data_IF_582976066474
#
_entry.id   IF_582976066474
#
_cell.length_a   1.000
_cell.length_b   1.000
_cell.length_c   1.000
_cell.angle_alpha   90.00
_cell.angle_beta   90.00
_cell.angle_gamma   90.00
#
_symmetry.space_group_name_H-M   'P 1'
#
loop_
_entity.id
_entity.type
_entity.pdbx_description
1 polymer ?
#
# COMPACT_ATOMS: atom_id res chain seq x y z
N UNK A 1 -0.73 -35.03 -50.02
CA UNK A 1 -1.49 -35.96 -49.04
C UNK A 1 -2.51 -35.15 -48.27
N UNK A 2 -3.68 -35.79 -48.33
CA UNK A 2 -4.66 -35.31 -48.14
C UNK A 2 -4.89 -36.10 -46.37
N UNK A 3 -5.00 -35.09 -44.89
CA UNK A 3 -5.57 -35.84 -43.99
C UNK A 3 -6.82 -34.40 -43.30
N UNK A 4 -7.82 -35.06 -43.90
CA UNK A 4 -9.41 -34.13 -43.02
C UNK A 4 -8.94 -35.02 -41.48
N UNK A 5 -9.65 -34.66 -40.68
CA UNK A 5 -10.24 -35.40 -39.94
C UNK A 5 -10.15 -34.38 -38.01
N UNK A 6 -11.23 -34.28 -37.57
CA UNK A 6 -12.68 -34.71 -37.43
C UNK A 6 -13.11 -33.12 -36.06
N UNK A 7 -14.13 -32.43 -36.37
CA UNK A 7 -14.94 -31.94 -35.47
C UNK A 7 -15.85 -33.69 -35.04
N UNK A 8 -15.68 -32.91 -33.32
CA UNK A 8 -16.90 -33.55 -32.45
C UNK A 8 -17.72 -32.84 -31.38
N UNK A 9 -18.32 -32.70 -31.76
CA UNK A 9 -19.32 -31.54 -30.52
C UNK A 9 -19.90 -32.67 -29.86
N UNK A 10 -20.23 -32.64 -28.73
CA UNK A 10 -20.22 -33.08 -27.49
C UNK A 10 -21.56 -32.36 -26.24
N UNK A 11 -22.75 -32.89 -26.65
CA UNK A 11 -23.61 -31.85 -25.69
C UNK A 11 -23.29 -31.78 -24.41
N UNK A 12 -24.08 -30.83 -23.53
CA UNK A 12 -24.80 -30.77 -22.03
C UNK A 12 -24.12 -32.10 -21.65
N UNK A 13 -23.60 -31.43 -20.09
CA UNK A 13 -24.17 -31.59 -18.58
C UNK A 13 -24.58 -30.74 -18.16
N UNK A 14 -25.32 -30.22 -17.99
CA UNK A 14 -26.19 -29.29 -16.44
C UNK A 14 -25.67 -30.12 -15.44
N UNK A 15 -24.98 -29.89 -14.63
CA UNK A 15 -24.77 -30.35 -13.15
C UNK A 15 -25.56 -29.15 -12.36
N UNK A 16 -26.26 -29.03 -11.64
CA UNK A 16 -27.14 -28.15 -10.67
C UNK A 16 -26.41 -29.22 -9.39
N UNK A 17 -25.79 -28.02 -8.90
CA UNK A 17 -24.86 -28.32 -7.59
C UNK A 17 -25.35 -27.35 -6.91
N UNK A 18 -26.93 -27.51 -6.55
CA UNK A 18 -27.23 -26.86 -5.06
C UNK A 18 -26.80 -27.79 -3.80
N UNK A 19 -25.84 -27.02 -3.26
CA UNK A 19 -25.22 -27.77 -1.81
C UNK A 19 -25.44 -26.06 -1.04
N UNK A 20 -26.38 -26.11 -0.64
CA UNK A 20 -27.25 -25.54 0.57
C UNK A 20 -26.27 -25.77 2.03
N UNK A 21 -25.09 -25.54 1.78
CA UNK A 21 -24.21 -25.81 2.95
C UNK A 21 -25.39 -25.10 4.44
N UNK A 22 -26.27 -25.90 5.15
CA UNK A 22 -26.64 -25.08 6.10
C UNK A 22 -25.66 -25.24 7.21
N UNK A 23 -25.03 -23.96 7.58
CA UNK A 23 -24.12 -24.08 8.38
C UNK A 23 -25.14 -24.15 9.46
N UNK A 24 -24.58 -25.29 9.87
CA UNK A 24 -25.18 -25.77 11.78
C UNK A 24 -24.90 -24.04 12.78
N UNK A 25 -25.99 -23.94 13.45
CA UNK A 25 -26.10 -22.67 14.37
C UNK A 25 -25.36 -23.06 15.70
N UNK A 26 -24.07 -22.29 16.36
CA UNK A 26 -23.17 -23.21 17.36
C UNK A 26 -23.69 -23.22 18.39
N UNK A 27 -23.93 -23.82 19.17
CA UNK A 27 -24.70 -24.61 20.53
C UNK A 27 -23.50 -24.34 21.49
N UNK A 28 -24.29 -23.41 22.32
CA UNK A 28 -23.66 -23.10 23.49
C UNK A 28 -22.39 -22.82 23.80
N UNK A 29 -21.70 -21.47 22.53
CA UNK A 29 -19.82 -21.58 22.32
C UNK A 29 -19.56 -20.12 22.98
N UNK A 30 -18.91 -20.82 23.59
CA UNK A 30 -18.11 -19.05 24.13
C UNK A 30 -18.18 -18.22 23.00
N UNK A 31 -18.61 -17.05 23.06
CA UNK A 31 -18.33 -16.16 21.93
C UNK A 31 -16.39 -15.59 21.86
N UNK A 32 -16.05 -16.29 20.78
CA UNK A 32 -14.83 -15.63 20.78
C UNK A 32 -14.50 -14.57 19.89
N UNK A 33 -14.00 -13.86 20.34
CA UNK A 33 -13.60 -12.06 19.81
C UNK A 33 -13.11 -12.24 18.50
N UNK A 34 -12.06 -13.56 19.05
CA UNK A 34 -10.71 -13.41 17.59
C UNK A 34 -11.12 -14.20 16.31
N UNK A 35 -12.30 -14.30 15.83
CA UNK A 35 -12.98 -14.49 14.78
C UNK A 35 -14.32 -14.12 14.19
N UNK A 36 -14.40 -12.98 14.96
CA UNK A 36 -15.05 -11.85 14.21
C UNK A 36 -15.10 -11.43 13.20
N UNK A 37 -15.71 -11.66 11.96
CA UNK A 37 -15.70 -11.05 10.59
C UNK A 37 -16.14 -9.19 11.10
N UNK A 38 -14.70 -8.81 10.78
CA UNK A 38 -15.35 -7.11 10.77
C UNK A 38 -16.04 -6.89 9.80
N UNK A 39 -16.24 -7.51 8.58
CA UNK A 39 -17.14 -7.10 7.35
C UNK A 39 -18.26 -7.18 7.31
N UNK A 40 -18.79 -8.03 8.30
CA UNK A 40 -19.92 -8.75 9.00
C UNK A 40 -20.77 -8.28 9.54
N UNK A 41 -20.81 -6.97 10.94
CA UNK A 41 -20.95 -7.12 12.08
C UNK A 41 -22.86 -7.23 12.09
N UNK A 42 -23.10 -7.59 11.26
CA UNK A 42 -24.65 -7.75 11.50
C UNK A 42 -24.90 -8.86 11.92
N UNK A 43 -24.20 -10.13 11.37
CA UNK A 43 -24.26 -11.32 11.85
C UNK A 43 -24.18 -11.58 13.09
N UNK A 44 -23.17 -10.73 13.98
CA UNK A 44 -22.73 -10.49 15.44
C UNK A 44 -23.99 -10.31 16.23
N UNK A 45 -24.15 -11.00 17.15
CA UNK A 45 -25.36 -11.25 18.51
C UNK A 45 -25.35 -9.76 18.98
N UNK A 46 -26.43 -9.67 19.22
CA UNK A 46 -26.14 -7.68 19.72
C UNK A 46 -25.64 -7.80 21.30
N UNK A 47 -25.58 -8.89 22.12
CA UNK A 47 -25.08 -9.05 23.25
C UNK A 47 -23.04 -8.51 23.09
N UNK A 48 -23.03 -8.97 21.81
CA UNK A 48 -21.27 -9.00 21.92
C UNK A 48 -20.51 -7.31 20.92
N UNK A 49 -21.84 -7.49 20.07
CA UNK A 49 -21.66 -6.69 19.09
C UNK A 49 -20.60 -5.03 19.41
N UNK A 50 -21.05 -4.53 20.47
CA UNK A 50 -20.31 -3.45 21.44
C UNK A 50 -18.57 -4.01 20.85
N UNK A 51 -18.24 -5.01 21.64
CA UNK A 51 -17.14 -5.87 21.76
C UNK A 51 -16.11 -5.75 20.31
N UNK A 52 -17.32 -6.77 19.66
CA UNK A 52 -17.00 -7.17 18.31
C UNK A 52 -16.47 -5.41 17.75
N UNK A 53 -17.26 -4.63 17.51
CA UNK A 53 -16.85 -3.08 16.86
C UNK A 53 -15.58 -2.62 17.78
N UNK A 54 -15.66 -2.37 19.13
CA UNK A 54 -14.38 -2.18 19.83
C UNK A 54 -12.99 -2.83 19.06
N UNK A 55 -13.21 -4.02 18.79
CA UNK A 55 -12.05 -4.52 18.28
C UNK A 55 -11.66 -4.60 17.10
N UNK A 56 -12.87 -4.49 16.24
CA UNK A 56 -12.96 -3.92 14.60
C UNK A 56 -12.34 -2.15 14.55
N UNK A 57 -12.46 -1.81 15.64
CA UNK A 57 -11.66 -0.72 16.02
C UNK A 57 -10.15 -0.36 16.29
N UNK A 58 -10.33 -0.87 17.39
CA UNK A 58 -8.59 -1.27 17.73
C UNK A 58 -7.79 -1.82 16.47
N UNK A 59 -7.89 -2.99 15.74
CA UNK A 59 -7.46 -3.05 14.48
C UNK A 59 -7.79 -2.79 13.12
N UNK A 60 -8.01 -1.49 13.25
CA UNK A 60 -8.07 -0.51 11.96
C UNK A 60 -6.80 0.20 12.30
N UNK A 61 -6.02 0.51 10.77
CA UNK A 61 -5.36 1.55 11.04
C UNK A 61 -5.28 2.78 11.60
N UNK A 62 -5.06 3.40 12.57
CA UNK A 62 -5.45 4.59 13.24
C UNK A 62 -5.49 5.94 11.62
N UNK A 63 -6.48 5.51 11.00
CA UNK A 63 -7.24 6.40 9.57
C UNK A 63 -8.59 6.35 10.73
N UNK A 64 -9.26 7.75 10.73
CA UNK A 64 -10.17 8.40 11.07
C UNK A 64 -10.77 8.26 9.95
N UNK A 65 -12.25 7.46 9.44
CA UNK A 65 -13.49 8.24 8.47
C UNK A 65 -14.25 9.27 8.75
N UNK A 66 -13.00 10.77 9.07
CA UNK A 66 -13.45 12.06 9.03
C UNK A 66 -12.96 12.22 7.89
N UNK A 67 -12.24 12.22 6.90
CA UNK A 67 -11.92 12.51 5.52
C UNK A 67 -12.47 11.97 4.34
N UNK A 68 -13.51 10.94 4.25
CA UNK A 68 -14.35 10.47 2.90
C UNK A 68 -14.73 11.54 1.84
N UNK A 69 -14.70 13.06 2.64
CA UNK A 69 -14.93 13.96 1.34
C UNK A 69 -13.54 14.31 0.87
N UNK A 70 -12.84 14.28 1.36
CA UNK A 70 -11.46 14.84 0.92
C UNK A 70 -10.50 13.45 0.33
N UNK A 71 -10.71 12.81 0.33
CA UNK A 71 -10.23 11.72 -1.04
C UNK A 71 -10.61 11.95 -2.16
N UNK A 72 -11.85 12.17 -2.40
CA UNK A 72 -12.19 12.91 -3.64
C UNK A 72 -11.42 13.94 -4.23
N UNK A 73 -11.12 14.96 -3.31
CA UNK A 73 -10.78 16.19 -3.59
C UNK A 73 -8.88 16.02 -4.22
N UNK A 74 -8.15 15.12 -2.98
CA UNK A 74 -6.73 14.63 -3.09
C UNK A 74 -6.24 14.61 -4.58
N UNK A 75 -5.45 15.42 -5.07
CA UNK A 75 -4.95 15.12 -6.74
C UNK A 75 -3.48 14.37 -6.79
N UNK A 76 -3.58 13.85 -7.93
CA UNK A 76 -2.21 13.08 -8.11
C UNK A 76 -1.11 13.96 -7.63
N UNK A 77 0.28 13.62 -6.79
CA UNK A 77 1.49 14.52 -6.24
C UNK A 77 1.88 14.72 -7.60
N UNK A 78 2.62 15.70 -7.54
CA UNK A 78 3.76 16.67 -8.90
C UNK A 78 4.45 15.75 -9.07
N UNK A 79 5.31 15.49 -10.13
CA UNK A 79 6.68 15.16 -10.07
C UNK A 79 7.51 16.14 -11.13
N UNK A 80 8.18 17.17 -10.00
CA UNK A 80 8.47 18.19 -9.99
C UNK A 80 10.03 17.98 -10.59
N UNK A 81 11.37 16.92 -10.29
CA UNK A 81 12.49 16.76 -10.56
C UNK A 81 12.79 16.67 -12.06
N UNK A 82 13.59 17.67 -12.23
CA UNK A 82 14.07 17.52 -13.54
C UNK A 82 15.64 16.94 -13.98
N UNK A 83 15.97 16.40 -13.01
CA UNK A 83 17.59 15.99 -13.05
C UNK A 83 17.39 14.70 -13.79
N UNK A 84 18.47 14.59 -14.86
CA UNK A 84 19.15 13.91 -15.93
C UNK A 84 18.75 12.43 -15.53
N UNK A 85 19.25 11.82 -13.64
CA UNK A 85 19.02 10.56 -12.98
C UNK A 85 17.89 10.65 -12.83
N UNK A 86 16.80 10.95 -13.39
CA UNK A 86 15.49 11.32 -12.70
C UNK A 86 14.76 9.65 -13.26
N UNK A 87 15.27 9.03 -13.80
CA UNK A 87 14.68 7.80 -14.47
C UNK A 87 15.31 6.63 -13.68
N UNK A 88 16.86 6.83 -13.17
CA UNK A 88 17.58 5.97 -12.60
C UNK A 88 16.77 5.94 -11.55
N UNK A 89 16.36 7.24 -10.71
CA UNK A 89 16.33 7.08 -9.48
C UNK A 89 14.67 6.60 -9.35
N UNK A 90 13.97 6.71 -10.25
CA UNK A 90 12.27 5.77 -10.42
C UNK A 90 12.50 4.37 -10.27
N UNK A 91 13.60 3.98 -11.33
CA UNK A 91 13.97 2.50 -10.85
C UNK A 91 14.63 1.98 -9.42
N UNK A 92 15.33 2.64 -9.00
CA UNK A 92 16.03 2.02 -7.71
C UNK A 92 15.09 2.40 -6.92
N UNK A 93 14.12 3.39 -6.90
CA UNK A 93 12.92 3.43 -5.78
C UNK A 93 12.32 1.94 -6.20
N UNK A 94 11.27 1.49 -7.14
CA UNK A 94 10.77 0.77 -7.97
C UNK A 94 11.48 -0.90 -7.51
N UNK A 95 12.79 -0.85 -7.68
CA UNK A 95 13.05 -2.28 -7.28
C UNK A 95 12.91 -1.93 -6.11
N UNK A 96 13.64 -1.25 -5.15
CA UNK A 96 13.33 -1.46 -3.62
C UNK A 96 11.95 -1.61 -2.95
N UNK A 97 11.00 -0.93 -3.72
CA UNK A 97 9.69 -1.18 -3.01
C UNK A 97 8.70 -2.66 -2.96
N UNK A 98 9.59 -3.44 -4.49
CA UNK A 98 9.18 -4.39 -5.18
C UNK A 98 9.44 -5.16 -4.17
N UNK A 99 11.30 -5.75 -4.01
CA UNK A 99 11.58 -6.43 -2.99
C UNK A 99 11.04 -6.59 -1.77
N UNK A 100 10.29 -5.40 -0.71
CA UNK A 100 9.84 -5.41 -0.16
C UNK A 100 8.54 -5.45 0.22
N UNK A 101 7.69 -5.36 -0.75
CA UNK A 101 6.42 -5.48 -0.71
C UNK A 101 6.08 -5.81 -2.33
N UNK A 102 6.42 -7.17 -2.37
CA UNK A 102 6.17 -8.05 -3.74
C UNK A 102 4.67 -7.88 -4.01
N UNK A 103 3.67 -8.23 -3.21
CA UNK A 103 2.22 -8.31 -3.07
C UNK A 103 1.76 -6.64 -4.08
N UNK A 104 2.23 -5.55 -3.86
CA UNK A 104 1.73 -4.25 -4.23
C UNK A 104 2.36 -3.90 -5.94
N UNK A 105 0.25 -3.51 -6.17
CA UNK A 105 1.10 -2.89 -7.12
C UNK A 105 0.99 -1.34 -7.72
N UNK A 106 2.13 -1.55 -7.75
CA UNK A 106 2.60 0.39 -8.04
C UNK A 106 1.89 0.94 -9.18
N UNK A 107 1.36 2.09 -9.57
CA UNK A 107 0.91 2.77 -10.53
C UNK A 107 1.91 3.64 -10.63
N UNK A 108 2.45 4.58 -9.93
CA UNK A 108 3.37 5.54 -10.19
C UNK A 108 4.33 5.85 -9.15
N UNK A 109 5.77 6.90 -9.57
CA UNK A 109 6.79 7.18 -8.29
C UNK A 109 6.89 8.43 -9.08
N UNK A 110 6.97 9.66 -8.24
CA UNK A 110 6.30 10.95 -8.20
C UNK A 110 7.51 11.90 -7.06
N UNK A 111 8.53 12.88 -7.86
CA UNK A 111 9.59 13.66 -7.45
C UNK A 111 8.67 14.91 -6.89
N UNK A 112 8.45 15.12 -5.77
CA UNK A 112 7.74 16.00 -4.58
C UNK A 112 8.62 17.66 -4.72
N UNK A 113 9.71 17.44 -4.68
CA UNK A 113 11.03 18.65 -5.60
C UNK A 113 12.04 18.24 -6.18
N UNK A 114 12.03 19.52 -7.11
CA UNK A 114 12.54 20.00 -7.73
C UNK A 114 14.41 19.79 -7.50
N UNK A 115 14.56 19.65 -6.23
CA UNK A 115 15.88 20.02 -5.86
C UNK A 115 16.40 18.90 -5.20
N UNK A 116 17.28 18.52 -4.06
CA UNK A 116 17.81 17.89 -3.29
C UNK A 116 17.89 18.68 -1.59
N UNK A 117 17.35 17.83 -0.98
CA UNK A 117 17.60 18.96 0.48
C UNK A 117 18.89 18.64 1.06
N UNK A 118 19.60 19.29 1.40
CA UNK A 118 20.65 19.00 2.15
C UNK A 118 20.64 19.13 3.53
N UNK A 119 21.49 18.17 4.24
CA UNK A 119 21.40 18.12 5.79
C UNK A 119 22.89 18.34 5.71
N UNK A 120 23.87 18.98 6.73
CA UNK A 120 25.38 18.50 7.11
C UNK A 120 25.19 19.38 8.49
N UNK A 121 26.09 18.94 9.73
CA UNK A 121 26.50 19.16 11.15
C UNK A 121 27.18 18.42 11.54
N UNK A 122 28.35 18.78 12.13
CA UNK A 122 29.00 18.29 12.84
C UNK A 122 28.84 17.83 14.36
N UNK A 123 28.46 16.80 14.84
CA UNK A 123 27.69 16.27 16.22
C UNK A 123 28.79 15.39 16.64
N UNK A 124 28.25 15.20 18.26
CA UNK A 124 29.17 14.19 19.12
C UNK A 124 28.53 13.19 19.98
N UNK A 125 29.11 12.39 19.95
CA UNK A 125 29.38 10.78 20.51
C UNK A 125 30.41 10.72 21.28
N UNK A 126 29.99 9.38 22.23
CA UNK A 126 30.92 8.91 23.23
C UNK A 126 32.58 8.67 22.72
N UNK A 127 32.52 8.65 21.27
CA UNK A 127 33.76 8.76 20.72
C UNK A 127 34.35 9.74 20.01
N UNK A 128 33.79 10.93 20.20
CA UNK A 128 34.09 12.04 19.40
C UNK A 128 33.01 12.91 18.86
N UNK A 129 33.94 14.17 17.94
CA UNK A 129 33.54 14.55 16.99
C UNK A 129 33.35 13.77 15.38
N UNK A 130 31.94 14.08 14.92
CA UNK A 130 31.63 13.33 13.77
C UNK A 130 30.87 13.77 12.83
N UNK A 131 30.96 14.42 11.83
CA UNK A 131 30.20 14.94 10.70
C UNK A 131 29.60 13.80 10.02
N UNK A 132 28.09 14.62 9.85
CA UNK A 132 27.11 13.97 8.84
C UNK A 132 26.87 14.65 7.51
N UNK A 133 26.55 14.32 6.46
CA UNK A 133 26.49 14.86 4.97
C UNK A 133 25.50 14.34 4.47
N UNK A 134 24.39 14.57 4.53
CA UNK A 134 23.07 14.16 3.48
C UNK A 134 22.30 14.82 2.78
N UNK A 135 22.07 14.21 2.02
CA UNK A 135 20.97 14.91 0.84
C UNK A 135 19.95 13.91 0.70
N UNK A 136 18.56 14.62 0.43
CA UNK A 136 17.39 13.65 0.21
C UNK A 136 16.70 14.38 -0.76
N UNK A 137 16.17 13.25 -1.70
CA UNK A 137 15.33 13.91 -2.19
C UNK A 137 13.93 12.96 -2.20
N UNK A 138 12.87 13.56 -1.76
CA UNK A 138 11.30 13.03 -1.24
C UNK A 138 10.53 12.79 -2.55
N UNK A 139 10.39 11.74 -2.43
CA UNK A 139 9.03 10.20 -3.37
C UNK A 139 7.73 10.35 -2.94
N UNK A 140 7.26 10.15 -3.81
CA UNK A 140 6.13 9.18 -3.28
C UNK A 140 5.73 7.99 -4.28
N UNK A 141 5.69 6.88 -3.74
CA UNK A 141 5.36 5.62 -4.18
C UNK A 141 3.56 5.57 -4.26
N UNK A 142 2.94 5.92 -5.25
CA UNK A 142 1.52 5.07 -5.51
C UNK A 142 1.00 3.76 -5.41
N UNK A 143 0.80 3.26 -5.31
CA UNK A 143 -0.42 1.88 -5.17
C UNK A 143 -1.29 1.67 -4.94
N UNK A 144 -2.12 1.04 -6.15
CA UNK A 144 -3.68 0.77 -5.97
C UNK A 144 -3.44 -0.30 -4.42
N UNK A 145 -4.83 0.77 -4.08
CA UNK A 145 -4.96 -0.17 -2.96
C UNK A 145 -6.68 -1.04 -2.99
N UNK A 146 -7.31 -0.80 -3.82
CA UNK A 146 -8.47 -0.86 -4.26
C UNK A 146 -9.11 -0.94 -5.65
N UNK A 147 -10.33 -1.24 -5.97
CA UNK A 147 -10.59 -1.41 -7.50
C UNK A 147 -11.22 0.59 -7.97
N UNK A 148 -10.91 0.95 -6.90
CA UNK A 148 -11.41 2.45 -6.72
C UNK A 148 -10.49 3.70 -6.17
N UNK A 149 -9.04 3.08 -5.25
CA UNK A 149 -8.66 4.06 -4.61
C UNK A 149 -6.66 3.30 -4.80
N UNK A 150 -5.74 4.41 -4.66
CA UNK A 150 -5.00 4.28 -4.58
C UNK A 150 -4.46 5.15 -3.27
N UNK A 151 -3.38 4.83 -2.63
CA UNK A 151 -2.78 5.04 -1.60
C UNK A 151 -1.16 5.58 -1.45
N UNK A 152 -0.88 6.85 -1.39
CA UNK A 152 0.57 7.42 -1.31
C UNK A 152 1.03 7.13 -0.13
N UNK A 153 2.39 6.50 -0.98
CA UNK A 153 3.45 6.22 0.17
C UNK A 153 4.27 7.09 0.36
N UNK A 154 4.96 7.80 1.21
CA UNK A 154 6.42 8.12 1.08
C UNK A 154 7.78 7.38 0.63
N UNK A 155 8.67 7.82 -0.25
CA UNK A 155 9.81 7.14 0.17
C UNK A 155 10.76 8.11 -0.46
N UNK A 156 12.52 7.91 -0.23
CA UNK A 156 13.01 8.67 -0.44
C UNK A 156 14.55 8.49 -1.43
N UNK A 157 15.13 8.98 -1.96
CA UNK A 157 16.24 8.54 -2.46
C UNK A 157 17.35 9.78 -1.60
N UNK A 158 18.12 8.76 -0.62
CA UNK A 158 19.23 9.19 0.33
C UNK A 158 20.82 9.26 -0.53
N UNK A 159 21.46 10.51 -0.43
CA UNK A 159 22.52 10.68 -0.82
C UNK A 159 24.01 10.34 0.24
N UNK A 160 24.88 10.29 0.99
CA UNK A 160 25.79 10.03 1.71
C UNK A 160 26.67 11.17 0.89
N UNK A 161 26.83 12.51 1.19
CA UNK A 161 27.61 13.24 0.31
C UNK A 161 29.17 12.89 1.05
N UNK A 162 29.45 12.42 1.87
CA UNK A 162 30.87 12.03 2.42
C UNK A 162 31.51 11.33 1.38
N UNK A 163 30.35 10.06 1.20
CA UNK A 163 31.68 8.65 0.37
C UNK A 163 30.62 8.33 -0.83
N UNK A 164 29.33 9.65 -1.54
CA UNK A 164 28.62 9.57 -2.81
C UNK A 164 27.92 8.29 -2.66
N UNK A 165 27.66 7.85 -1.85
CA UNK A 165 26.52 6.37 -1.82
C UNK A 165 25.52 6.71 -1.67
N UNK A 166 24.52 6.24 -2.81
CA UNK A 166 23.32 6.59 -2.79
C UNK A 166 22.29 5.34 -2.97
N UNK A 167 21.27 5.67 -1.99
CA UNK A 167 19.92 4.36 -1.41
C UNK A 167 18.61 4.90 -1.51
N UNK A 168 17.74 3.95 -1.90
CA UNK A 168 16.39 3.83 -1.43
C UNK A 168 16.00 3.69 -0.25
N UNK A 169 15.06 4.49 0.44
CA UNK A 169 14.87 4.42 1.59
C UNK A 169 12.73 4.08 1.39
N UNK A 170 12.43 2.88 1.60
CA UNK A 170 11.22 2.51 1.27
C UNK A 170 10.47 1.99 2.20
N UNK A 171 11.38 1.72 3.77
CA UNK A 171 10.50 1.37 4.74
C UNK A 171 9.11 2.31 5.52
N UNK A 172 8.76 2.83 4.82
CA UNK A 172 7.59 3.50 4.95
C UNK A 172 6.37 2.90 5.42
N UNK A 173 5.73 1.70 4.75
CA UNK A 173 5.03 1.59 4.94
C UNK A 173 3.85 1.24 6.25
N UNK A 174 5.15 0.74 7.27
CA UNK A 174 4.92 0.07 8.70
C UNK A 174 4.87 0.87 9.81
N UNK A 175 5.28 2.19 9.77
CA UNK A 175 5.34 3.36 10.60
C UNK A 175 4.71 4.72 11.20
N UNK A 176 3.35 4.38 10.49
CA UNK A 176 2.35 5.90 11.03
C UNK A 176 2.36 6.56 9.75
N UNK A 177 3.13 6.45 8.37
CA UNK A 177 2.92 7.63 7.23
C UNK A 177 2.23 7.02 6.24
N UNK A 178 1.30 6.65 6.13
CA UNK A 178 0.31 6.97 5.52
C UNK A 178 0.39 8.27 4.93
N UNK A 179 0.71 8.72 3.94
CA UNK A 179 0.90 10.10 3.24
C UNK A 179 -0.26 10.64 3.14
N UNK A 180 -1.43 10.13 2.27
CA UNK A 180 -2.74 10.19 1.84
C UNK A 180 -3.38 9.20 0.93
N UNK A 181 -4.18 8.98 0.69
CA UNK A 181 -5.65 8.15 -0.21
C UNK A 181 -6.15 9.42 -0.98
N UNK A 182 -6.22 8.65 -2.31
CA UNK A 182 -6.87 9.57 -3.33
C UNK A 182 -7.42 8.14 -4.37
N UNK A 183 -8.35 8.92 -4.68
CA UNK A 183 -9.38 7.84 -5.92
C UNK A 183 -8.53 7.98 -7.10
N UNK A 184 -8.86 6.55 -8.22
CA UNK A 184 -7.86 6.35 -9.22
C UNK A 184 -8.27 7.70 -10.12
N UNK A 185 -9.34 7.56 -10.18
CA UNK A 185 -9.82 8.44 -11.19
C UNK A 185 -8.86 9.96 -11.13
N UNK A 186 -8.25 10.27 -10.35
CA UNK A 186 -7.26 11.70 -9.77
C UNK A 186 -6.41 11.45 -10.44
N UNK A 187 -6.00 9.91 -10.51
CA UNK A 187 -4.94 9.70 -11.49
C UNK A 187 -4.55 10.18 -12.53
N UNK A 188 -3.16 10.88 -12.81
CA UNK A 188 -3.05 11.02 -14.05
C UNK A 188 -0.99 10.37 -14.42
N UNK A 189 -1.23 9.39 -15.23
CA UNK A 189 0.20 8.77 -15.36
C UNK A 189 1.00 9.81 -16.11
#
# INVERSE_FOLDING_TARGET
MNAIKLVTCSSLLLIAGMTSSAQAGPTSGRFDINSVDCNNLQAVNKRFRRMAERKCAENKPSYTISNRNKVASEPTPPDVYAGKDKEKFRSMIASAWKNKYPQDKVLGIRFHSDHWVRNSAYNTNATGLYKTDTSVLPVSVIVQSSSTHATIFPAYINRNNLSGAISAGVDTKKKSYVVKEMLLSNWKP
#
